data_IF_783866911157
#
_entry.id   IF_783866911157
#
_cell.length_a   1.000
_cell.length_b   1.000
_cell.length_c   1.000
_cell.angle_alpha   90.00
_cell.angle_beta   90.00
_cell.angle_gamma   90.00
#
_symmetry.space_group_name_H-M   'P 1'
#
loop_
_entity.id
_entity.type
_entity.pdbx_description
1 polymer ?
#
# COMPACT_ATOMS: atom_id res chain seq x y z
N UNK A 1 -18.76 60.70 9.07
CA UNK A 1 -19.14 58.90 8.79
C UNK A 1 -18.64 58.42 8.06
N UNK A 2 -17.77 57.50 8.18
CA UNK A 2 -17.45 56.23 7.59
C UNK A 2 -17.46 55.05 8.04
N UNK A 3 -18.10 54.67 8.14
CA UNK A 3 -18.48 52.77 8.83
C UNK A 3 -17.30 51.73 7.99
N UNK A 4 -16.20 51.27 8.44
CA UNK A 4 -15.43 50.53 8.00
C UNK A 4 -16.15 49.26 8.19
N UNK A 5 -16.71 48.25 6.94
CA UNK A 5 -17.32 46.85 7.14
C UNK A 5 -16.11 46.37 6.76
N UNK A 6 -15.60 45.58 8.37
CA UNK A 6 -14.75 44.39 7.98
C UNK A 6 -15.34 42.71 8.32
N UNK A 7 -15.49 42.01 6.61
CA UNK A 7 -15.79 41.06 6.51
C UNK A 7 -15.09 39.84 7.27
N UNK A 8 -15.88 39.69 7.77
CA UNK A 8 -14.84 38.35 8.50
C UNK A 8 -15.61 36.92 8.05
N UNK A 9 -14.49 36.60 7.16
CA UNK A 9 -14.33 35.30 6.68
C UNK A 9 -14.35 34.41 7.45
N UNK A 10 -15.48 33.51 7.71
CA UNK A 10 -15.05 32.50 8.33
C UNK A 10 -14.52 31.06 7.50
N UNK A 11 -13.33 31.02 7.18
CA UNK A 11 -12.30 29.69 6.48
C UNK A 11 -12.69 28.03 7.46
N UNK A 12 -14.03 28.08 6.90
CA UNK A 12 -14.53 26.40 7.71
C UNK A 12 -13.38 25.43 6.71
N UNK A 13 -12.51 25.20 7.58
CA UNK A 13 -11.81 24.05 7.52
C UNK A 13 -12.48 22.38 7.04
N UNK A 14 -13.23 22.35 6.36
CA UNK A 14 -13.78 21.08 6.24
C UNK A 14 -12.80 19.82 6.55
N UNK A 15 -12.58 19.13 7.80
CA UNK A 15 -11.95 18.05 8.26
C UNK A 15 -12.98 16.88 8.13
N UNK A 16 -12.70 16.98 6.73
CA UNK A 16 -13.44 15.29 6.29
C UNK A 16 -13.10 14.11 7.04
N UNK A 17 -14.01 12.74 7.27
CA UNK A 17 -13.40 12.14 7.74
C UNK A 17 -12.49 11.08 7.12
N UNK A 18 -10.89 10.81 7.91
CA UNK A 18 -9.88 9.65 7.22
C UNK A 18 -10.38 8.50 7.47
N UNK A 19 -9.79 7.81 6.55
CA UNK A 19 -10.36 6.22 6.21
C UNK A 19 -8.82 5.42 6.38
N UNK A 20 -9.01 4.57 6.83
CA UNK A 20 -8.12 3.01 6.61
C UNK A 20 -8.54 1.80 6.18
N UNK A 21 -7.98 1.05 5.78
CA UNK A 21 -8.18 -0.42 5.45
C UNK A 21 -7.55 -1.26 6.26
N UNK A 22 -8.79 -2.19 6.97
CA UNK A 22 -8.22 -3.36 7.62
C UNK A 22 -8.86 -4.92 7.42
N UNK A 23 -8.15 -5.53 7.11
CA UNK A 23 -8.12 -7.16 6.59
C UNK A 23 -9.38 -7.57 7.80
N UNK A 24 -10.52 -7.91 6.58
CA UNK A 24 -11.53 -8.46 7.66
C UNK A 24 -11.37 -9.90 8.50
N UNK A 25 -10.05 -10.71 7.98
CA UNK A 25 -9.85 -11.69 8.24
C UNK A 25 -8.29 -11.80 8.75
N UNK A 26 -7.94 -12.91 9.31
CA UNK A 26 -6.66 -13.15 9.81
C UNK A 26 -5.81 -11.27 10.19
N UNK A 27 -6.70 -10.52 10.83
CA UNK A 27 -5.85 -8.95 10.97
C UNK A 27 -4.60 -9.31 12.37
N UNK A 28 -3.81 -9.99 12.60
CA UNK A 28 -2.91 -10.39 13.32
C UNK A 28 -1.60 -9.53 12.68
N UNK A 29 -1.57 -8.98 12.12
CA UNK A 29 0.04 -8.36 11.83
C UNK A 29 0.25 -6.98 11.89
N UNK A 30 1.09 -6.25 11.66
CA UNK A 30 1.16 -4.89 10.89
C UNK A 30 2.28 -4.84 10.12
N UNK A 31 2.39 -4.37 8.65
CA UNK A 31 3.08 -3.93 8.00
C UNK A 31 3.54 -2.59 7.92
N UNK A 32 4.39 -1.75 8.02
CA UNK A 32 3.96 -0.11 7.96
C UNK A 32 3.37 0.62 8.95
N UNK A 33 3.00 -0.20 10.08
CA UNK A 33 2.01 0.84 11.06
C UNK A 33 0.33 0.34 10.37
N UNK A 34 0.46 -0.05 9.24
CA UNK A 34 -1.43 -0.84 8.85
C UNK A 34 -1.55 -1.86 9.11
N UNK A 35 -3.07 -2.29 9.54
CA UNK A 35 -3.01 -3.43 9.81
C UNK A 35 -2.81 -4.33 8.92
N UNK A 36 -2.47 -5.66 8.73
CA UNK A 36 -2.10 -6.68 8.00
C UNK A 36 -2.63 -7.83 7.81
N UNK A 37 -2.87 -8.68 7.39
CA UNK A 37 -3.70 -10.24 7.62
C UNK A 37 -2.02 -10.99 7.17
N UNK A 38 -1.81 -12.06 8.03
CA UNK A 38 -0.88 -12.96 8.07
C UNK A 38 -1.26 -14.28 7.79
N UNK A 39 -0.99 -14.88 6.91
CA UNK A 39 -0.69 -16.13 6.14
C UNK A 39 0.44 -17.18 6.23
N UNK A 40 0.52 -18.33 7.15
CA UNK A 40 1.45 -19.07 7.23
C UNK A 40 1.84 -19.78 5.65
N UNK A 41 2.76 -20.44 5.26
CA UNK A 41 2.72 -20.82 3.78
C UNK A 41 3.73 -21.70 3.92
N UNK A 42 3.78 -23.23 3.60
CA UNK A 42 2.49 -23.58 3.26
C UNK A 42 2.03 -23.74 4.22
N UNK A 43 0.55 -23.70 3.85
CA UNK A 43 -0.36 -24.52 5.14
C UNK A 43 -0.27 -25.31 5.56
N UNK A 44 -0.15 -25.89 6.63
CA UNK A 44 -0.05 -27.34 7.86
C UNK A 44 1.27 -27.36 7.28
N UNK A 45 2.33 -26.42 7.14
CA UNK A 45 4.27 -26.63 7.59
C UNK A 45 4.73 -25.53 7.66
N UNK A 46 4.61 -24.11 8.24
CA UNK A 46 4.95 -23.23 8.41
C UNK A 46 6.42 -22.90 7.87
N UNK A 47 6.76 -22.91 6.58
CA UNK A 47 8.05 -22.93 6.29
C UNK A 47 8.81 -20.98 6.19
N UNK A 48 7.50 -20.28 6.03
CA UNK A 48 7.47 -18.77 6.37
C UNK A 48 6.00 -17.89 6.14
N UNK A 49 5.48 -17.27 5.96
CA UNK A 49 4.41 -16.58 5.85
C UNK A 49 4.43 -15.33 4.48
N UNK A 50 2.77 -14.73 4.53
CA UNK A 50 2.68 -13.90 3.52
C UNK A 50 1.65 -12.73 4.37
N UNK A 51 2.14 -11.93 4.66
CA UNK A 51 1.58 -10.83 4.97
C UNK A 51 0.90 -9.34 3.97
N UNK A 52 -0.23 -9.16 4.15
CA UNK A 52 -0.96 -8.55 3.29
C UNK A 52 -1.37 -7.32 3.56
N UNK A 53 -1.07 -6.25 3.36
CA UNK A 53 -1.73 -4.61 3.68
C UNK A 53 -1.97 -3.78 3.17
N UNK A 54 -2.92 -3.31 3.27
CA UNK A 54 -3.51 -2.07 2.45
C UNK A 54 -3.49 -0.91 2.59
N UNK A 55 -2.60 0.72 2.05
CA UNK A 55 -2.15 1.91 2.58
C UNK A 55 -3.49 2.32 1.69
N UNK A 56 -4.68 2.41 1.28
CA UNK A 56 -5.47 3.18 0.62
C UNK A 56 -5.35 3.25 -0.45
N UNK A 57 -5.97 4.51 -0.71
CA UNK A 57 -5.67 5.19 -2.24
C UNK A 57 -5.16 6.06 -2.41
N UNK A 58 -4.42 6.14 -3.29
CA UNK A 58 -3.35 7.10 -3.20
C UNK A 58 -3.31 7.49 -5.07
N UNK A 59 -3.00 8.25 -5.40
CA UNK A 59 -2.68 8.96 -6.77
C UNK A 59 -1.27 8.50 -7.00
N UNK A 60 -0.59 7.75 -8.20
CA UNK A 60 0.63 7.47 -8.62
C UNK A 60 0.49 8.14 -10.10
N UNK A 61 2.11 8.67 -9.77
CA UNK A 61 2.67 9.20 -11.24
C UNK A 61 3.81 8.02 -11.75
N UNK A 62 4.27 7.89 -13.27
CA UNK A 62 4.91 7.24 -13.74
C UNK A 62 6.47 8.04 -14.14
N UNK A 63 5.96 9.17 -14.35
CA UNK A 63 7.17 10.31 -15.00
C UNK A 63 6.31 11.12 -14.37
N UNK A 64 7.27 12.64 -13.99
CA UNK A 64 6.61 13.89 -13.28
C UNK A 64 5.68 14.39 -14.28
N UNK A 65 5.96 14.27 -15.30
CA UNK A 65 5.14 14.94 -16.59
C UNK A 65 3.48 14.29 -16.42
N UNK A 66 3.42 12.63 -16.17
CA UNK A 66 2.29 12.25 -15.98
C UNK A 66 1.01 12.30 -15.46
N UNK A 67 -0.11 12.49 -16.07
CA UNK A 67 -1.46 12.63 -15.34
C UNK A 67 -1.57 11.68 -14.23
N UNK A 68 -1.62 11.87 -13.06
CA UNK A 68 -2.12 10.72 -11.82
C UNK A 68 -3.27 9.82 -11.49
N UNK A 69 -2.49 8.54 -11.89
CA UNK A 69 -3.53 7.79 -12.36
C UNK A 69 -4.31 7.16 -10.68
N UNK A 70 -5.34 7.37 -9.87
CA UNK A 70 -5.88 6.78 -8.93
C UNK A 70 -5.76 5.48 -8.82
N UNK A 71 -5.30 5.12 -7.77
CA UNK A 71 -5.31 3.59 -7.71
C UNK A 71 -4.86 3.42 -6.24
N UNK A 72 -5.56 1.75 -6.01
CA UNK A 72 -5.19 1.69 -4.89
C UNK A 72 -4.19 0.37 -4.44
N UNK A 73 -3.25 1.33 -3.08
CA UNK A 73 -1.87 0.45 -2.85
C UNK A 73 -1.99 -0.91 -2.01
N UNK A 74 -1.78 -1.68 -2.90
CA UNK A 74 -1.77 -2.80 -1.52
C UNK A 74 -0.12 -3.16 -1.40
N UNK A 75 0.38 -3.76 -0.06
CA UNK A 75 1.52 -4.53 0.16
C UNK A 75 1.33 -5.37 0.29
N UNK A 76 2.43 -6.53 -0.13
CA UNK A 76 2.67 -7.88 0.25
C UNK A 76 3.85 -7.98 0.98
N UNK A 77 4.36 -8.93 1.84
CA UNK A 77 5.66 -8.83 2.81
C UNK A 77 5.91 -10.24 2.56
N UNK A 78 6.76 -11.31 1.54
CA UNK A 78 6.76 -12.33 1.59
C UNK A 78 8.02 -12.91 2.49
N UNK A 79 7.97 -13.42 3.02
CA UNK A 79 8.83 -14.31 4.08
C UNK A 79 9.23 -16.20 3.82
N UNK A 80 10.34 -16.18 3.60
CA UNK A 80 10.41 -17.71 3.13
C UNK A 80 11.75 -17.89 4.46
N UNK A 81 11.20 -18.41 5.37
CA UNK A 81 12.07 -18.48 6.58
C UNK A 81 12.97 -19.76 6.73
N UNK A 82 12.15 -20.93 5.93
CA UNK A 82 12.85 -22.69 6.74
C UNK A 82 12.56 -23.25 5.46
N UNK A 83 11.67 -22.70 4.08
CA UNK A 83 11.76 -23.11 3.05
C UNK A 83 13.41 -23.60 2.27
N UNK A 84 12.97 -24.98 1.63
CA UNK A 84 14.36 -25.53 0.78
C UNK A 84 14.22 -25.02 -0.27
N UNK A 85 13.41 -24.63 -0.73
CA UNK A 85 14.00 -23.24 -2.52
C UNK A 85 13.49 -22.23 -1.90
N UNK A 86 13.76 -21.43 -3.14
CA UNK A 86 13.38 -20.08 -3.25
C UNK A 86 12.01 -20.04 -3.61
N UNK A 87 11.10 -19.00 -3.01
CA UNK A 87 9.51 -19.07 -3.82
C UNK A 87 9.25 -18.57 -4.44
N UNK A 88 8.45 -17.90 -5.60
CA UNK A 88 8.50 -17.10 -6.35
C UNK A 88 6.85 -16.54 -6.20
N UNK A 89 6.54 -15.11 -6.79
CA UNK A 89 5.79 -14.53 -6.96
C UNK A 89 5.61 -13.96 -8.53
N UNK A 90 4.84 -14.23 -8.90
CA UNK A 90 4.46 -13.34 -10.50
C UNK A 90 3.37 -12.56 -9.93
N UNK A 91 4.03 -10.89 -10.03
CA UNK A 91 3.38 -10.30 -9.84
C UNK A 91 1.58 -9.83 -10.72
N UNK A 92 2.01 -10.63 -11.94
CA UNK A 92 0.77 -10.15 -12.93
C UNK A 92 -0.04 -10.95 -12.64
N UNK A 93 0.19 -12.51 -11.81
CA UNK A 93 -1.29 -12.91 -11.29
C UNK A 93 -2.01 -12.40 -10.04
N UNK A 94 -1.11 -11.72 -9.33
CA UNK A 94 -2.05 -10.81 -8.39
C UNK A 94 -3.27 -9.78 -9.13
N UNK A 95 -4.74 -10.42 -7.86
CA UNK A 95 -5.49 -9.67 -8.52
C UNK A 95 -6.05 -8.84 -7.07
N UNK A 96 -6.94 -7.85 -7.73
CA UNK A 96 -8.19 -7.11 -6.95
C UNK A 96 -9.26 -7.40 -7.59
N UNK A 97 -10.89 -7.71 -6.42
CA UNK A 97 -11.61 -7.52 -6.55
C UNK A 97 -12.31 -6.31 -5.58
N UNK A 98 -12.74 -5.54 -6.80
CA UNK A 98 -13.50 -4.80 -5.82
C UNK A 98 -14.79 -4.47 -6.11
N UNK A 99 -15.75 -4.31 -4.62
CA UNK A 99 -17.08 -4.90 -4.40
C UNK A 99 -17.78 -3.99 -5.40
N UNK A 100 -18.94 -4.45 -5.88
CA UNK A 100 -19.78 -3.84 -6.81
C UNK A 100 -19.42 -4.14 -8.45
N UNK A 101 -18.40 -4.38 -8.80
CA UNK A 101 -17.45 -4.54 -10.01
C UNK A 101 -17.56 -6.28 -10.56
N UNK A 102 -17.66 -6.09 -11.47
CA UNK A 102 -17.85 -7.50 -12.05
C UNK A 102 -16.07 -7.86 -12.49
N UNK A 103 -15.89 -8.66 -12.16
CA UNK A 103 -14.20 -9.49 -12.32
C UNK A 103 -13.02 -8.85 -11.47
N UNK A 104 -12.23 -10.01 -11.97
CA UNK A 104 -11.08 -9.08 -10.77
C UNK A 104 -9.76 -8.22 -11.49
N UNK A 105 -9.65 -6.85 -11.25
CA UNK A 105 -8.51 -6.12 -11.96
C UNK A 105 -7.32 -6.74 -11.38
N UNK A 106 -5.94 -6.70 -12.65
CA UNK A 106 -4.81 -6.86 -12.89
C UNK A 106 -4.00 -5.66 -12.04
N UNK A 107 -3.11 -5.03 -11.22
CA UNK A 107 -2.16 -4.36 -11.37
C UNK A 107 -2.14 -3.89 -12.51
N UNK A 108 -1.70 -2.19 -12.60
CA UNK A 108 -1.37 -1.91 -13.59
C UNK A 108 0.41 -1.57 -12.92
N UNK A 109 0.64 -0.87 -11.53
CA UNK A 109 2.05 -0.91 -11.20
C UNK A 109 2.63 -1.73 -10.05
N UNK A 110 3.65 -2.42 -10.12
CA UNK A 110 3.95 -3.19 -9.17
C UNK A 110 5.71 -2.68 -8.74
N UNK A 111 6.01 -2.97 -7.31
CA UNK A 111 7.70 -2.36 -7.23
C UNK A 111 8.13 -3.42 -6.18
N UNK A 112 9.31 -3.88 -6.09
CA UNK A 112 9.76 -5.00 -5.43
C UNK A 112 10.67 -4.56 -4.73
N UNK A 113 11.19 -4.90 -3.78
CA UNK A 113 12.36 -4.65 -2.58
C UNK A 113 13.56 -5.79 -3.29
N UNK A 114 14.71 -5.15 -4.27
CA UNK A 114 15.76 -5.81 -4.49
C UNK A 114 15.53 -7.25 -5.33
N UNK A 115 14.84 -7.30 -6.26
CA UNK A 115 14.25 -8.31 -6.70
C UNK A 115 13.86 -8.21 -8.40
N UNK A 116 13.65 -8.92 -9.77
CA UNK A 116 14.00 -8.70 -10.66
C UNK A 116 12.38 -8.77 -11.31
N UNK A 117 11.35 -7.83 -11.68
CA UNK A 117 10.10 -7.76 -11.89
C UNK A 117 10.04 -8.71 -13.31
N UNK A 118 8.56 -9.46 -13.57
CA UNK A 118 7.59 -9.06 -13.00
C UNK A 118 7.55 -10.71 -12.09
N UNK A 119 8.75 -11.75 -11.98
CA UNK A 119 8.48 -12.53 -11.14
C UNK A 119 9.49 -12.75 -10.09
N UNK A 120 9.24 -11.76 -8.94
CA UNK A 120 9.43 -11.56 -7.73
C UNK A 120 10.12 -12.92 -6.86
N UNK A 121 11.45 -13.08 -6.80
CA UNK A 121 12.22 -14.18 -6.29
C UNK A 121 12.16 -14.03 -4.24
N UNK A 122 11.98 -14.86 -3.40
CA UNK A 122 12.40 -15.08 -2.44
C UNK A 122 13.59 -16.02 -1.65
N UNK A 123 14.55 -16.49 -1.56
CA UNK A 123 15.55 -16.73 -1.05
C UNK A 123 15.00 -17.91 -0.06
N UNK A 124 15.53 -18.75 0.30
CA UNK A 124 15.48 -18.97 1.65
C UNK A 124 16.08 -18.35 2.68
N UNK A 125 15.51 -17.67 3.71
CA UNK A 125 16.42 -17.26 5.24
C UNK A 125 15.90 -15.89 4.67
N UNK A 126 15.38 -15.64 3.35
CA UNK A 126 14.72 -14.38 3.08
C UNK A 126 13.32 -12.91 3.33
N UNK A 127 13.35 -12.54 3.15
CA UNK A 127 12.08 -11.97 2.96
C UNK A 127 12.02 -10.34 1.62
N UNK A 128 10.94 -10.32 0.80
CA UNK A 128 11.01 -9.01 0.21
C UNK A 128 9.56 -8.53 0.50
N UNK A 129 9.75 -7.24 0.06
CA UNK A 129 8.07 -6.22 -0.12
C UNK A 129 7.69 -6.26 -1.42
N UNK A 130 6.49 -6.33 -2.03
CA UNK A 130 5.62 -6.12 -3.03
C UNK A 130 5.06 -5.12 -3.41
N UNK A 131 5.42 -3.85 -3.28
CA UNK A 131 4.29 -2.84 -3.37
C UNK A 131 3.31 -3.06 -5.15
N UNK A 132 2.35 -3.25 -5.03
CA UNK A 132 0.87 -3.27 -6.55
C UNK A 132 0.25 -2.05 -6.42
N UNK A 133 0.00 -1.44 -7.15
CA UNK A 133 -1.12 -0.59 -7.43
C UNK A 133 -2.28 -1.03 -8.49
N UNK A 134 -3.46 -1.05 -8.10
CA UNK A 134 -4.58 -1.25 -8.71
C UNK A 134 -5.38 0.20 -8.95
N UNK A 135 -5.30 0.28 -10.48
CA UNK A 135 -6.73 1.41 -10.91
C UNK A 135 -7.51 1.27 -10.28
N UNK A 136 -8.14 2.65 -9.84
CA UNK A 136 -9.66 2.39 -9.21
C UNK A 136 -10.59 2.34 -10.78
N UNK A 137 -11.67 1.85 -10.60
CA UNK A 137 -12.54 1.91 -11.54
C UNK A 137 -13.31 3.14 -11.54
N UNK A 138 -13.58 4.15 -13.10
CA UNK A 138 -13.57 5.38 -12.96
C UNK A 138 -15.44 6.22 -12.06
N UNK A 139 -15.88 4.92 -11.48
CA UNK A 139 -16.62 5.51 -11.40
C UNK A 139 -16.59 5.80 -9.63
N UNK A 140 -15.68 4.86 -8.65
CA UNK A 140 -15.01 4.95 -7.36
C UNK A 140 -14.35 6.27 -7.38
N UNK A 141 -14.38 7.51 -6.80
CA UNK A 141 -13.46 8.69 -7.15
C UNK A 141 -12.48 8.66 -5.97
N UNK A 142 -12.35 7.79 -4.57
CA UNK A 142 -11.62 7.45 -3.61
C UNK A 142 -11.84 6.79 -2.72
N UNK A 143 -11.59 6.80 -1.55
CA UNK A 143 -11.32 5.68 -0.64
C UNK A 143 -13.11 5.92 0.07
N UNK A 144 -13.70 7.30 0.04
CA UNK A 144 -14.99 7.46 0.41
C UNK A 144 -16.37 6.48 -0.63
N UNK A 145 -15.66 6.09 -1.96
CA UNK A 145 -16.59 5.24 -2.66
C UNK A 145 -16.13 3.76 -2.95
N UNK A 146 -15.32 3.18 -1.92
CA UNK A 146 -14.43 2.24 -1.67
C UNK A 146 -14.58 1.64 -0.57
N UNK A 147 -15.56 0.65 -0.15
CA UNK A 147 -15.64 0.02 0.85
C UNK A 147 -14.93 -1.11 1.44
N UNK A 148 -15.19 -1.95 0.59
CA UNK A 148 -14.66 -3.27 0.54
C UNK A 148 -14.24 -3.40 -0.22
N UNK A 149 -12.66 -4.16 -0.59
CA UNK A 149 -12.39 -4.74 -1.93
C UNK A 149 -11.55 -6.57 -1.31
N UNK A 150 -11.38 -7.38 -1.91
CA UNK A 150 -10.28 -8.57 -2.04
C UNK A 150 -9.30 -8.81 -2.87
N UNK A 151 -7.91 -8.86 -1.93
CA UNK A 151 -7.04 -9.08 -3.31
C UNK A 151 -6.51 -10.55 -2.84
N UNK A 152 -6.47 -11.24 -4.24
CA UNK A 152 -6.53 -12.46 -4.41
C UNK A 152 -4.62 -12.43 -5.00
N UNK A 153 -4.15 -12.99 -4.18
CA UNK A 153 -2.88 -13.72 -4.49
C UNK A 153 -2.11 -15.06 -4.11
N UNK A 154 -1.14 -14.97 -4.82
CA UNK A 154 -0.37 -16.80 -5.23
C UNK A 154 0.73 -16.69 -4.87
N UNK A 155 1.64 -17.61 -3.93
CA UNK A 155 2.99 -17.88 -4.00
C UNK A 155 3.45 -19.27 -4.00
N UNK A 156 4.27 -19.27 -4.93
CA UNK A 156 5.15 -20.84 -5.54
C UNK A 156 6.22 -21.08 -4.65
N UNK A 157 5.60 -22.18 -3.65
CA UNK A 157 6.74 -22.78 -3.15
C UNK A 157 7.50 -24.17 -3.65
N UNK A 158 8.20 -24.85 -3.08
CA UNK A 158 9.06 -25.86 -3.15
C UNK A 158 7.92 -26.78 -3.81
N UNK A 159 6.86 -27.30 -2.78
CA UNK A 159 5.79 -28.50 -3.00
C UNK A 159 4.80 -27.92 -3.99
N UNK A 160 4.32 -26.62 -4.03
CA UNK A 160 3.23 -25.95 -4.74
C UNK A 160 2.56 -24.81 -4.85
N UNK A 161 1.81 -24.36 -5.51
CA UNK A 161 1.36 -22.75 -5.74
C UNK A 161 -0.05 -22.85 -4.58
N UNK A 162 0.38 -21.57 -3.44
CA UNK A 162 -0.39 -21.47 -2.29
C UNK A 162 -1.43 -20.19 -2.78
N UNK A 163 -2.20 -19.98 -3.21
CA UNK A 163 -3.10 -19.06 -3.29
C UNK A 163 -4.28 -18.72 -2.20
N UNK A 164 -4.36 -17.38 -1.68
CA UNK A 164 -5.72 -17.35 -0.62
C UNK A 164 -6.03 -15.78 -1.12
N UNK A 165 -7.08 -15.76 -0.63
CA UNK A 165 -8.33 -13.96 -0.92
C UNK A 165 -7.94 -13.31 0.88
N UNK A 166 -7.62 -12.12 0.47
CA UNK A 166 -7.48 -11.44 1.78
C UNK A 166 -8.51 -10.10 1.35
N UNK A 167 -9.86 -10.15 2.60
CA UNK A 167 -10.71 -9.38 1.64
C UNK A 167 -10.42 -8.09 3.08
N UNK A 168 -10.66 -6.90 2.72
CA UNK A 168 -10.68 -5.68 3.36
C UNK A 168 -11.92 -4.86 3.60
N UNK A 169 -11.64 -4.35 4.51
CA UNK A 169 -13.07 -3.02 5.09
C UNK A 169 -12.46 -2.07 5.08
N UNK A 170 -13.20 -1.01 4.95
CA UNK A 170 -12.95 0.57 5.05
C UNK A 170 -13.29 0.72 6.20
N UNK A 171 -12.39 1.39 6.85
CA UNK A 171 -12.43 2.19 8.52
C UNK A 171 -12.34 3.10 9.00
N UNK A 172 -13.14 4.14 9.56
CA UNK A 172 -13.18 5.68 9.60
C UNK A 172 -12.04 5.80 10.95
N UNK A 173 -11.51 6.58 10.51
CA UNK A 173 -10.44 7.23 11.30
C UNK A 173 -10.93 8.31 12.61
N UNK A 174 -11.30 7.61 14.14
CA UNK A 174 -11.94 8.61 14.92
C UNK A 174 -10.66 9.68 15.15
N UNK A 175 -11.29 10.93 14.63
CA UNK A 175 -10.52 11.70 15.49
C UNK A 175 -10.32 11.63 17.31
N UNK A 176 -8.92 12.17 17.66
CA UNK A 176 -9.24 11.66 19.82
C UNK A 176 -10.45 12.89 19.73
N UNK A 177 -10.92 12.57 20.88
CA UNK A 177 -11.70 13.59 21.43
C UNK A 177 -11.24 15.21 21.79
N UNK A 178 -11.55 15.78 21.61
CA UNK A 178 -11.25 17.55 21.38
C UNK A 178 -11.28 18.01 22.87
N UNK A 179 -11.25 17.25 23.94
CA UNK A 179 -10.53 17.79 25.34
C UNK A 179 -9.20 18.26 24.91
N UNK A 180 -9.01 18.76 24.97
CA UNK A 180 -7.54 19.97 24.84
C UNK A 180 -8.04 20.85 25.40
N UNK A 181 -8.52 21.17 26.63
CA UNK A 181 -7.98 22.84 26.92
C UNK A 181 -6.96 23.57 26.30
N UNK A 182 -6.83 24.39 26.00
CA UNK A 182 -5.77 25.32 25.67
C UNK A 182 -5.31 25.99 27.13
N UNK A 183 -4.70 25.11 27.79
CA UNK A 183 -3.91 25.66 28.65
C UNK A 183 -2.53 25.98 28.43
N UNK A 184 -1.89 27.61 28.46
CA UNK A 184 -0.52 27.89 28.31
C UNK A 184 -0.32 27.66 29.58
N UNK A 185 0.44 26.44 29.47
CA UNK A 185 1.75 25.36 30.39
C UNK A 185 2.36 24.39 29.62
N UNK A 186 4.07 25.25 30.36
CA UNK A 186 4.95 24.83 29.36
C UNK A 186 5.13 23.21 29.85
N UNK A 187 4.39 22.44 29.47
CA UNK A 187 4.90 21.13 29.50
C UNK A 187 5.86 20.49 28.60
N UNK A 188 6.87 19.94 28.68
CA UNK A 188 8.06 19.31 27.94
C UNK A 188 8.09 17.95 26.94
N UNK A 189 6.95 18.18 26.16
CA UNK A 189 6.86 17.13 25.21
C UNK A 189 6.12 17.94 23.20
N UNK A 190 7.09 17.78 22.78
CA UNK A 190 6.61 17.95 21.45
C UNK A 190 5.50 17.15 20.43
N UNK A 191 3.93 17.39 20.41
CA UNK A 191 2.92 17.24 19.69
C UNK A 191 2.82 16.86 18.25
N UNK A 192 3.77 16.81 17.84
CA UNK A 192 4.38 16.98 15.78
C UNK A 192 4.02 16.09 15.45
N UNK A 193 4.38 14.86 16.20
CA UNK A 193 5.16 13.35 15.43
C UNK A 193 3.97 11.95 16.05
N UNK A 194 2.66 12.45 15.98
CA UNK A 194 1.59 11.66 15.79
C UNK A 194 0.61 11.89 14.95
N UNK A 195 1.09 11.21 13.80
CA UNK A 195 0.72 10.80 12.18
C UNK A 195 0.71 9.81 12.18
N UNK A 196 -0.16 8.85 12.53
CA UNK A 196 0.29 7.37 11.90
C UNK A 196 0.37 7.18 10.29
N UNK A 197 0.12 7.94 9.94
CA UNK A 197 -0.64 7.77 7.94
C UNK A 197 0.13 9.12 7.30
N UNK A 198 0.86 9.67 7.56
CA UNK A 198 1.58 10.73 6.49
C UNK A 198 2.31 9.97 5.70
N UNK A 199 1.40 10.21 4.28
CA UNK A 199 2.28 9.60 3.42
C UNK A 199 1.76 10.91 2.26
N UNK A 200 2.38 11.27 1.16
CA UNK A 200 2.30 11.73 -0.27
C UNK A 200 1.13 11.37 -0.41
N UNK A 201 0.15 11.98 -0.87
CA UNK A 201 -0.93 11.82 -2.06
C UNK A 201 -0.46 11.24 -3.06
N UNK A 202 0.55 12.09 -3.77
CA UNK A 202 1.10 11.06 -4.68
C UNK A 202 2.37 9.92 -4.07
N UNK A 203 2.18 9.10 -4.71
CA UNK A 203 3.62 8.48 -4.76
C UNK A 203 4.24 8.16 -6.85
N UNK A 204 5.31 9.04 -6.43
CA UNK A 204 6.11 8.53 -7.71
C UNK A 204 7.07 7.36 -7.91
N UNK A 205 6.47 6.15 -8.66
CA UNK A 205 7.08 4.73 -9.06
C UNK A 205 8.10 5.30 -9.66
N UNK A 206 9.47 4.27 -9.65
CA UNK A 206 10.61 4.60 -10.09
C UNK A 206 10.54 3.81 -11.32
N UNK A 207 10.76 3.96 -12.59
CA UNK A 207 10.81 3.35 -14.00
C UNK A 207 11.45 2.39 -13.38
N UNK A 208 11.48 1.35 -13.99
CA UNK A 208 12.61 0.29 -13.72
C UNK A 208 13.95 0.67 -14.29
N UNK A 209 14.92 0.30 -13.37
CA UNK A 209 16.29 0.92 -13.49
C UNK A 209 16.26 0.71 -15.59
N UNK A 210 16.70 1.81 -16.60
CA UNK A 210 16.81 1.58 -17.59
C UNK A 210 18.08 1.14 -17.29
N UNK A 211 17.95 -0.27 -18.29
CA UNK A 211 19.20 -1.53 -18.65
C UNK A 211 20.58 -0.68 -18.48
N UNK A 212 21.46 -0.94 -17.18
CA UNK A 212 22.87 -0.48 -17.69
C UNK A 212 23.56 -0.35 -18.87
N UNK A 213 23.49 1.13 -19.42
CA UNK A 213 24.35 1.46 -20.49
C UNK A 213 25.71 0.38 -20.45
N UNK A 214 26.04 -0.57 -20.96
CA UNK A 214 27.45 -1.20 -20.95
C UNK A 214 28.13 0.09 -21.86
N UNK A 215 29.02 0.52 -21.21
CA UNK A 215 30.17 1.50 -22.16
C UNK A 215 31.06 0.63 -22.68
N UNK A 216 30.96 0.18 -23.75
CA UNK A 216 32.26 -0.80 -24.00
C UNK A 216 33.53 0.44 -24.38
N UNK A 217 34.28 0.56 -23.34
CA UNK A 217 35.67 0.68 -23.61
C UNK A 217 36.54 0.35 -24.78
N UNK A 218 36.43 0.23 -25.92
CA UNK A 218 37.06 -0.12 -26.79
C UNK A 218 38.61 0.30 -27.00
N UNK A 219 39.78 -0.86 -26.12
CA UNK A 219 41.09 -0.46 -26.80
C UNK A 219 41.10 -0.09 -28.23
N UNK A 220 41.96 1.13 -28.73
CA UNK A 220 42.17 1.16 -29.62
C UNK A 220 43.42 -0.08 -29.85
N UNK A 221 43.60 -0.65 -31.42
CA UNK A 221 45.03 -1.29 -31.27
C UNK A 221 45.80 -0.19 -31.79
#
# INVERSE_FOLDING_TARGET
MRRLLIILALAATGCGPSYYYQPAEQADASVSGHPAARYVVPPGSAKGDVRVSSFGVTDVRLSEDDEPIRSLHVRLVVANEDGEEAWAVDTRALRVQFAGFEGAAAPAFANATDSNMPVVVVPRGGSTTIDVYYPLPESLRGAKDLPQFDVIWSVRTEDRVVTQRTPFERRAIQPPPSTFAYGWGAGAYPYWWYDPFFYPRTVVVPAAPARPRVYYYGYPR
#
